data_IF_169726861041
#
_entry.id   IF_169726861041
#
_cell.length_a   1.000
_cell.length_b   1.000
_cell.length_c   1.000
_cell.angle_alpha   90.00
_cell.angle_beta   90.00
_cell.angle_gamma   90.00
#
_symmetry.space_group_name_H-M   'P 1'
#
loop_
_entity.id
_entity.type
_entity.pdbx_description
1 polymer ?
#
# COMPACT_ATOMS: atom_id res chain seq x y z
N UNK A 1 -42.92 51.76 68.47
CA UNK A 1 -41.79 51.20 68.04
C UNK A 1 -41.99 51.05 66.51
N UNK A 2 -40.96 51.63 65.66
CA UNK A 2 -41.34 51.03 63.90
C UNK A 2 -40.69 50.15 63.55
N UNK A 3 -41.22 48.62 63.07
CA UNK A 3 -40.51 47.76 62.70
C UNK A 3 -40.46 47.53 61.39
N UNK A 4 -39.13 47.61 61.26
CA UNK A 4 -38.34 47.88 59.71
C UNK A 4 -39.02 46.47 58.82
N UNK A 5 -39.75 46.54 57.80
CA UNK A 5 -39.95 45.54 56.95
C UNK A 5 -38.97 45.40 55.80
N UNK A 6 -37.94 44.49 56.68
CA UNK A 6 -36.40 44.15 55.37
C UNK A 6 -37.28 43.30 54.30
N UNK A 7 -37.44 43.90 53.13
CA UNK A 7 -37.18 43.00 52.21
C UNK A 7 -36.37 42.57 51.52
N UNK A 8 -35.41 41.25 51.21
CA UNK A 8 -34.42 41.00 50.84
C UNK A 8 -35.25 40.37 49.65
N UNK A 9 -35.03 41.05 48.24
CA UNK A 9 -35.25 40.70 46.87
C UNK A 9 -34.83 39.46 46.64
N UNK A 10 -35.41 38.26 46.37
CA UNK A 10 -34.88 36.89 45.94
C UNK A 10 -34.28 37.19 44.49
N UNK A 11 -32.98 37.57 44.70
CA UNK A 11 -31.88 37.76 43.42
C UNK A 11 -32.46 36.43 41.96
N UNK A 12 -32.46 36.69 41.04
CA UNK A 12 -32.90 35.99 40.03
C UNK A 12 -31.98 35.31 39.63
N UNK A 13 -32.17 34.08 39.05
CA UNK A 13 -31.28 33.25 38.56
C UNK A 13 -30.15 33.79 37.63
N UNK A 14 -30.29 35.04 36.94
CA UNK A 14 -29.07 35.65 35.72
C UNK A 14 -28.79 36.40 36.73
N UNK A 15 -29.01 36.91 37.68
CA UNK A 15 -28.35 37.69 38.57
C UNK A 15 -26.99 36.83 39.61
N UNK A 16 -27.59 36.05 39.60
CA UNK A 16 -26.56 34.72 40.60
C UNK A 16 -25.32 34.01 39.80
N UNK A 17 -25.52 34.14 38.29
CA UNK A 17 -24.99 33.46 37.33
C UNK A 17 -23.59 34.57 37.10
N UNK A 18 -24.76 35.96 36.61
CA UNK A 18 -23.48 37.13 36.10
C UNK A 18 -22.62 37.46 37.26
N UNK A 19 -23.21 37.84 38.59
CA UNK A 19 -22.19 37.52 39.60
C UNK A 19 -21.00 36.44 40.01
N UNK A 20 -21.63 35.31 39.93
CA UNK A 20 -20.23 34.49 40.16
C UNK A 20 -19.31 34.59 38.61
N UNK A 21 -19.98 34.21 37.58
CA UNK A 21 -19.10 34.91 36.02
C UNK A 21 -17.97 36.48 36.08
N UNK A 22 -18.77 37.29 36.55
CA UNK A 22 -18.02 38.47 36.96
C UNK A 22 -17.12 38.30 38.08
N UNK A 23 -17.24 37.47 39.49
CA UNK A 23 -16.74 37.36 40.64
C UNK A 23 -14.84 36.27 39.89
N UNK A 24 -15.14 35.68 39.08
CA UNK A 24 -14.66 34.83 38.55
C UNK A 24 -13.75 35.23 37.76
N UNK A 25 -14.21 36.30 36.93
CA UNK A 25 -13.38 37.03 35.90
C UNK A 25 -12.46 37.92 36.92
N UNK A 26 -12.94 38.63 37.47
CA UNK A 26 -11.75 39.51 38.44
C UNK A 26 -11.12 38.54 38.85
N UNK A 27 -11.48 36.86 39.39
CA UNK A 27 -9.65 36.58 39.99
C UNK A 27 -9.12 36.48 39.15
N UNK A 28 -9.25 35.89 37.65
CA UNK A 28 -8.47 35.93 36.64
C UNK A 28 -7.68 36.95 35.82
N UNK A 29 -8.39 38.05 36.08
CA UNK A 29 -7.43 39.51 36.36
C UNK A 29 -6.54 39.67 37.09
N UNK A 30 -7.20 39.54 38.30
CA UNK A 30 -6.29 40.60 39.81
C UNK A 30 -4.88 38.98 39.80
N UNK A 31 -5.02 37.75 39.50
CA UNK A 31 -4.18 36.85 39.42
C UNK A 31 -3.37 36.09 38.10
N UNK A 32 -3.49 36.64 36.70
CA UNK A 32 -3.28 36.37 35.67
C UNK A 32 -2.01 35.52 35.47
N UNK A 33 -0.74 35.60 36.61
CA UNK A 33 0.38 34.28 35.98
C UNK A 33 0.01 32.86 36.63
N UNK A 34 -0.67 32.55 37.80
CA UNK A 34 -0.95 31.45 37.77
C UNK A 34 -2.08 30.64 36.96
N UNK A 35 -3.03 31.47 37.19
CA UNK A 35 -4.68 31.62 36.30
C UNK A 35 -3.91 30.99 34.56
N UNK A 36 -3.21 31.30 34.17
CA UNK A 36 -2.44 31.29 33.00
C UNK A 36 -1.43 29.92 32.50
N UNK A 37 -0.86 29.70 34.03
CA UNK A 37 0.26 28.69 34.81
C UNK A 37 -0.38 27.66 34.57
N UNK A 38 -1.60 27.81 34.95
CA UNK A 38 -2.80 26.35 35.29
C UNK A 38 -2.96 26.11 34.07
N UNK A 39 -3.84 26.51 33.09
CA UNK A 39 -4.30 26.26 31.93
C UNK A 39 -3.52 25.88 30.81
N UNK A 40 -2.11 26.54 31.22
CA UNK A 40 -1.20 25.32 30.16
C UNK A 40 -0.97 24.24 30.72
N UNK A 41 -0.48 23.72 32.20
CA UNK A 41 -0.64 22.82 32.61
C UNK A 41 -1.36 21.70 31.98
N UNK A 42 -3.01 22.52 32.14
CA UNK A 42 -4.39 21.41 31.71
C UNK A 42 -3.89 21.03 30.24
N UNK A 43 -3.32 22.02 29.40
CA UNK A 43 -3.77 21.92 28.15
C UNK A 43 -2.04 20.42 27.75
N UNK A 44 -1.50 20.72 28.26
CA UNK A 44 -0.22 19.93 28.39
C UNK A 44 -0.48 18.67 28.08
N UNK A 45 -1.50 18.13 29.76
CA UNK A 45 -1.43 17.22 30.48
C UNK A 45 -2.64 16.86 29.22
N UNK A 46 -3.45 16.82 28.48
CA UNK A 46 -4.74 16.83 27.57
C UNK A 46 -3.79 16.55 26.15
N UNK A 47 -2.50 17.19 25.75
CA UNK A 47 -2.26 16.89 24.70
C UNK A 47 -1.11 16.14 24.81
N UNK A 48 -0.46 15.87 25.95
CA UNK A 48 0.31 14.39 26.21
C UNK A 48 -0.05 13.24 25.19
N UNK A 49 -0.92 13.07 25.64
CA UNK A 49 -1.70 11.83 24.28
C UNK A 49 -1.54 11.30 23.08
N UNK A 50 -1.64 12.98 22.58
CA UNK A 50 -1.08 13.25 21.24
C UNK A 50 0.17 12.91 20.36
N UNK A 51 1.11 12.90 21.47
CA UNK A 51 2.58 12.92 21.06
C UNK A 51 2.81 11.27 20.84
N UNK A 52 1.97 10.09 21.52
CA UNK A 52 2.15 8.73 21.70
C UNK A 52 0.85 8.04 21.06
N UNK A 53 -0.20 8.82 19.90
CA UNK A 53 -0.71 9.11 18.75
C UNK A 53 -0.17 8.20 18.12
N UNK A 54 -0.05 6.73 17.08
CA UNK A 54 0.48 5.99 16.07
C UNK A 54 -0.57 6.88 15.14
N UNK A 55 -0.83 8.15 14.52
CA UNK A 55 -1.34 8.86 13.40
C UNK A 55 -1.07 7.71 12.22
N UNK A 56 -2.02 7.54 11.71
CA UNK A 56 -2.10 6.83 10.75
C UNK A 56 -2.08 7.49 9.33
N UNK A 57 -0.45 8.24 9.54
CA UNK A 57 -0.20 8.83 8.21
C UNK A 57 -0.31 7.78 7.05
N UNK A 58 -0.14 8.29 6.22
CA UNK A 58 -1.03 7.55 4.57
C UNK A 58 0.36 7.21 3.95
N UNK A 59 1.52 7.21 4.81
CA UNK A 59 2.80 5.85 4.90
C UNK A 59 1.48 4.55 4.60
N UNK A 60 1.94 4.08 3.43
CA UNK A 60 1.70 2.67 2.71
C UNK A 60 2.26 1.63 4.00
N UNK A 61 1.58 0.88 4.72
CA UNK A 61 1.78 -0.29 5.49
C UNK A 61 2.50 -1.23 5.08
N UNK A 62 3.37 -1.40 4.84
CA UNK A 62 4.54 -2.49 4.48
C UNK A 62 3.92 -3.98 5.76
N UNK A 63 3.29 -4.19 5.54
CA UNK A 63 2.44 -5.07 6.20
C UNK A 63 3.61 -6.60 6.19
N UNK A 64 4.51 -6.55 7.01
CA UNK A 64 5.28 -7.77 6.53
C UNK A 64 4.86 -8.85 7.65
N UNK A 65 3.62 -9.60 7.34
CA UNK A 65 3.20 -10.82 9.01
C UNK A 65 4.15 -12.13 7.97
N UNK A 66 5.15 -12.71 9.19
CA UNK A 66 5.42 -14.37 8.99
C UNK A 66 4.12 -15.28 8.57
N UNK A 67 5.04 -15.73 7.13
CA UNK A 67 3.47 -16.79 6.44
C UNK A 67 3.29 -17.69 7.71
N UNK A 68 4.09 -18.43 8.57
CA UNK A 68 3.86 -19.28 8.93
C UNK A 68 3.18 -18.98 10.23
N UNK A 69 2.41 -17.68 10.60
CA UNK A 69 1.21 -17.52 11.47
C UNK A 69 -0.11 -17.11 10.67
N UNK A 70 -0.23 -17.11 9.46
CA UNK A 70 -1.04 -17.34 8.63
C UNK A 70 -2.49 -18.23 9.13
N UNK A 71 -1.39 -19.19 8.70
CA UNK A 71 -1.97 -20.31 8.36
C UNK A 71 -2.68 -20.69 10.14
N UNK A 72 -2.59 -20.18 10.96
CA UNK A 72 -2.76 -20.42 12.78
C UNK A 72 -3.48 -19.41 13.13
N UNK A 73 -3.59 -18.57 12.43
CA UNK A 73 -4.78 -17.08 12.95
C UNK A 73 -6.26 -17.63 12.43
N UNK A 74 -7.10 -18.45 11.31
CA UNK A 74 -7.60 -18.98 11.14
C UNK A 74 -8.37 -20.09 11.97
N UNK A 75 -7.81 -20.74 13.19
CA UNK A 75 -8.29 -21.68 14.37
C UNK A 75 -8.49 -21.01 15.49
N UNK A 76 -8.89 -19.42 15.48
CA UNK A 76 -9.46 -19.36 17.30
C UNK A 76 -8.44 -18.85 18.33
N UNK A 77 -8.83 -17.76 18.42
CA UNK A 77 -7.90 -16.62 20.04
C UNK A 77 -6.50 -17.27 19.96
N UNK A 78 -5.53 -16.50 19.78
CA UNK A 78 -5.23 -15.32 21.08
C UNK A 78 -3.99 -14.60 20.26
N UNK A 79 -4.41 -13.49 20.62
CA UNK A 79 -3.37 -12.22 20.85
C UNK A 79 -1.68 -11.94 20.87
N UNK A 80 -0.93 -12.36 19.71
CA UNK A 80 0.08 -12.05 19.43
C UNK A 80 0.44 -11.17 18.16
N UNK A 81 1.01 -10.25 18.60
CA UNK A 81 1.30 -8.96 18.03
C UNK A 81 1.67 -8.98 16.26
N UNK A 82 1.07 -10.02 15.53
CA UNK A 82 1.15 -9.66 13.97
C UNK A 82 -0.02 -9.18 13.65
N UNK A 83 0.35 -7.85 13.64
CA UNK A 83 -0.45 -6.43 12.92
C UNK A 83 -0.91 -7.24 11.80
N UNK A 84 -2.01 -7.66 11.40
CA UNK A 84 -2.99 -8.04 10.38
C UNK A 84 -3.76 -7.15 9.90
N UNK A 85 -3.77 -6.52 8.61
CA UNK A 85 -4.73 -5.49 8.03
C UNK A 85 -6.13 -5.84 8.10
N UNK A 86 -6.89 -4.72 9.34
CA UNK A 86 -8.08 -5.04 9.56
C UNK A 86 -8.73 -5.38 8.34
N UNK A 87 -8.96 -4.49 6.83
CA UNK A 87 -9.25 -5.18 5.54
C UNK A 87 -9.35 -6.27 5.03
N UNK A 88 -8.11 -6.98 5.33
CA UNK A 88 -7.67 -8.37 5.29
C UNK A 88 -8.26 -9.61 5.47
N UNK A 89 -9.09 -10.16 6.11
CA UNK A 89 -9.42 -11.24 6.67
C UNK A 89 -9.73 -12.90 5.55
N UNK A 90 -8.49 -13.68 6.30
CA UNK A 90 -8.39 -14.86 6.02
C UNK A 90 -6.93 -14.93 5.06
N UNK A 91 -6.60 -15.77 4.11
CA UNK A 91 -5.18 -16.54 3.88
C UNK A 91 -5.42 -15.66 2.25
N UNK A 92 -4.29 -15.51 1.85
CA UNK A 92 -3.73 -14.98 0.80
C UNK A 92 -4.32 -15.54 -0.56
N UNK A 93 -5.32 -14.40 -1.63
CA UNK A 93 -6.00 -15.76 -2.60
C UNK A 93 -4.38 -16.04 -3.72
N UNK A 94 -3.30 -15.30 -3.08
CA UNK A 94 -2.50 -15.92 -4.54
C UNK A 94 -0.68 -15.15 -3.71
N UNK A 95 0.05 -15.36 -4.10
CA UNK A 95 1.26 -14.82 -3.55
C UNK A 95 2.37 -14.31 -5.02
N UNK A 96 2.57 -13.22 -5.35
CA UNK A 96 3.61 -12.40 -6.58
C UNK A 96 4.61 -12.42 -5.99
N UNK A 97 5.32 -13.22 -6.93
CA UNK A 97 7.08 -13.49 -6.69
C UNK A 97 7.51 -12.29 -8.23
N UNK A 98 8.29 -11.34 -7.50
CA UNK A 98 8.92 -10.79 -8.80
C UNK A 98 10.54 -10.66 -9.17
N UNK A 99 10.67 -10.58 -10.33
CA UNK A 99 12.57 -10.61 -10.28
C UNK A 99 12.30 -9.41 -11.12
N UNK A 100 13.21 -8.95 -10.64
CA UNK A 100 13.95 -7.36 -11.64
C UNK A 100 14.91 -7.97 -12.00
N UNK A 101 15.15 -7.66 -13.31
CA UNK A 101 16.73 -8.06 -14.12
C UNK A 101 17.05 -6.49 -14.22
N UNK A 102 18.19 -5.91 -13.81
CA UNK A 102 19.20 -4.88 -14.32
C UNK A 102 20.06 -5.86 -15.44
N UNK A 103 20.56 -4.71 -16.19
CA UNK A 103 21.28 -5.53 -17.39
C UNK A 103 21.60 -3.96 -18.17
N UNK A 104 23.28 -4.46 -18.48
CA UNK A 104 23.89 -3.39 -19.68
C UNK A 104 24.70 -3.70 -20.58
N UNK A 105 24.43 -3.77 -21.97
CA UNK A 105 25.14 -3.78 -23.09
C UNK A 105 27.11 -3.72 -23.20
N UNK A 106 27.53 -4.57 -22.49
CA UNK A 106 29.17 -4.02 -22.74
C UNK A 106 29.59 -5.18 -23.16
N UNK A 107 31.09 -4.61 -23.73
CA UNK A 107 31.85 -4.10 -24.40
C UNK A 107 30.62 -2.59 -25.37
N UNK A 108 30.29 -1.91 -25.17
CA UNK A 108 29.86 -1.27 -26.39
C UNK A 108 31.05 -0.83 -27.45
N UNK A 109 30.62 -1.44 -28.80
CA UNK A 109 31.66 -1.17 -29.98
C UNK A 109 30.82 -0.26 -31.04
N UNK A 110 31.19 0.37 -32.37
CA UNK A 110 30.87 0.67 -33.04
C UNK A 110 30.16 0.71 -34.33
N UNK A 111 30.17 -0.53 -33.91
CA UNK A 111 29.32 -1.68 -35.39
C UNK A 111 27.68 -1.40 -34.46
N UNK A 112 27.49 -1.25 -33.13
CA UNK A 112 26.33 -1.82 -32.47
C UNK A 112 25.21 -0.67 -32.39
N UNK A 113 24.43 -0.79 -32.81
CA UNK A 113 22.90 0.48 -33.20
C UNK A 113 22.29 0.11 -31.47
N UNK A 114 21.29 1.67 -31.63
CA UNK A 114 21.17 1.66 -30.33
C UNK A 114 19.76 0.85 -30.02
N UNK A 115 19.18 0.36 -30.84
CA UNK A 115 18.20 -0.75 -31.14
C UNK A 115 18.89 -2.27 -30.07
N UNK A 116 20.41 -2.42 -30.49
CA UNK A 116 21.11 -3.53 -29.70
C UNK A 116 21.12 -3.15 -28.30
N UNK A 117 21.34 -2.26 -28.07
CA UNK A 117 20.76 -1.70 -26.22
C UNK A 117 19.18 -2.05 -25.63
N UNK A 118 18.45 -2.57 -26.70
CA UNK A 118 17.75 -3.34 -25.88
C UNK A 118 17.47 -4.44 -25.91
N UNK A 119 17.68 -5.07 -27.58
CA UNK A 119 17.38 -6.40 -28.35
C UNK A 119 18.27 -7.42 -26.64
N UNK A 120 19.58 -7.23 -26.82
CA UNK A 120 20.56 -8.24 -26.15
C UNK A 120 19.81 -8.12 -24.80
N UNK A 121 19.27 -7.07 -23.96
CA UNK A 121 18.78 -6.96 -22.46
C UNK A 121 17.38 -7.92 -22.76
N UNK A 122 16.76 -7.71 -23.39
CA UNK A 122 15.24 -8.41 -23.82
C UNK A 122 15.12 -9.92 -24.05
N UNK A 123 16.65 -10.20 -24.84
CA UNK A 123 16.94 -11.74 -25.16
C UNK A 123 16.68 -13.03 -24.07
N UNK A 124 17.81 -11.66 -22.75
CA UNK A 124 17.93 -12.64 -21.75
C UNK A 124 16.67 -12.98 -20.53
N UNK A 125 15.94 -12.59 -20.66
CA UNK A 125 14.67 -12.93 -20.52
C UNK A 125 14.41 -14.38 -20.42
N UNK A 126 14.29 -14.48 -21.60
CA UNK A 126 14.30 -15.59 -22.68
C UNK A 126 14.84 -16.92 -21.39
N UNK A 127 15.92 -16.54 -21.44
CA UNK A 127 16.64 -17.74 -20.66
C UNK A 127 16.41 -17.92 -19.41
N UNK A 128 16.12 -16.62 -18.29
CA UNK A 128 15.46 -16.33 -16.84
C UNK A 128 14.06 -17.40 -17.07
N UNK A 129 13.34 -16.95 -18.09
CA UNK A 129 11.88 -17.88 -18.29
C UNK A 129 12.01 -19.32 -18.65
N UNK A 130 13.43 -19.78 -18.97
CA UNK A 130 13.17 -21.57 -19.24
C UNK A 130 13.98 -21.71 -17.40
N UNK A 131 14.77 -21.17 -17.30
CA UNK A 131 15.25 -21.40 -15.76
C UNK A 131 13.93 -21.48 -14.82
N UNK A 132 13.10 -20.60 -14.72
CA UNK A 132 11.69 -20.41 -13.75
C UNK A 132 10.95 -21.96 -14.20
N UNK A 133 10.81 -21.94 -15.52
CA UNK A 133 9.56 -23.03 -15.64
C UNK A 133 10.34 -24.34 -15.48
N UNK A 134 11.11 -24.33 -15.90
CA UNK A 134 12.00 -25.97 -15.82
C UNK A 134 12.25 -26.06 -14.20
N UNK A 135 12.49 -25.02 -13.38
CA UNK A 135 12.59 -25.71 -12.07
C UNK A 135 12.10 -26.48 -11.52
N UNK A 136 12.77 -27.27 -10.55
CA UNK A 136 12.10 -28.72 -9.75
C UNK A 136 12.23 -28.22 -8.52
N UNK A 137 11.72 -28.83 -7.61
CA UNK A 137 11.76 -28.20 -6.55
C UNK A 137 12.48 -30.07 -5.61
N UNK A 138 13.74 -30.02 -5.09
CA UNK A 138 14.53 -30.96 -5.11
C UNK A 138 14.48 -32.05 -4.30
N UNK A 139 13.41 -31.73 -3.21
CA UNK A 139 12.77 -32.59 -2.01
C UNK A 139 11.43 -32.75 -2.33
N UNK A 140 10.58 -32.49 -2.99
CA UNK A 140 8.70 -32.87 -3.43
C UNK A 140 8.61 -33.12 -4.95
N UNK A 141 9.46 -32.59 -5.71
CA UNK A 141 9.38 -33.15 -7.09
C UNK A 141 8.26 -32.01 -7.44
N UNK A 142 7.67 -31.12 -7.29
CA UNK A 142 7.06 -30.11 -7.53
C UNK A 142 7.65 -29.08 -8.49
N UNK A 143 6.72 -28.95 -9.33
CA UNK A 143 7.15 -27.61 -10.85
C UNK A 143 6.38 -26.69 -10.17
N UNK A 144 6.72 -25.79 -11.19
CA UNK A 144 5.81 -24.62 -11.03
C UNK A 144 4.27 -24.46 -11.48
N UNK A 145 4.37 -25.64 -12.10
CA UNK A 145 2.83 -25.77 -12.79
C UNK A 145 1.77 -26.47 -11.83
N UNK A 146 2.57 -27.09 -10.47
CA UNK A 146 1.77 -27.44 -9.41
C UNK A 146 1.25 -26.44 -8.22
N UNK A 147 2.07 -25.24 -8.58
CA UNK A 147 1.44 -24.03 -7.59
C UNK A 147 1.51 -22.79 -7.88
N UNK A 148 1.69 -22.73 -9.75
CA UNK A 148 1.26 -20.61 -10.13
C UNK A 148 -0.56 -21.01 -10.14
N UNK A 149 -0.90 -19.37 -10.26
CA UNK A 149 -2.08 -19.39 -10.42
C UNK A 149 -2.37 -19.62 -11.92
N UNK A 150 -2.80 -20.39 -12.52
CA UNK A 150 -3.64 -20.91 -13.23
C UNK A 150 -4.32 -19.94 -14.78
N UNK A 151 -4.27 -19.88 -15.60
CA UNK A 151 -5.40 -18.73 -16.21
C UNK A 151 -6.05 -20.35 -17.43
N UNK A 152 -7.08 -19.99 -17.45
CA UNK A 152 -8.17 -20.84 -18.41
C UNK A 152 -7.99 -19.94 -19.25
N UNK A 153 -9.07 -19.64 -19.88
CA UNK A 153 -9.86 -18.83 -20.68
C UNK A 153 -9.47 -17.30 -20.56
N UNK A 154 -9.00 -16.22 -21.64
CA UNK A 154 -9.28 -15.35 -21.41
C UNK A 154 -10.52 -14.52 -22.09
N UNK A 155 -11.54 -13.74 -21.40
CA UNK A 155 -12.17 -13.24 -22.38
C UNK A 155 -12.07 -11.77 -22.89
N UNK A 156 -11.20 -12.45 -24.99
CA UNK A 156 -11.05 -11.01 -25.54
C UNK A 156 -12.24 -10.20 -25.90
N UNK A 157 -11.65 -8.89 -25.80
CA UNK A 157 -12.84 -8.04 -27.27
C UNK A 157 -11.40 -8.40 -28.36
N UNK A 158 -12.26 -7.66 -29.27
CA UNK A 158 -11.96 -8.66 -30.74
C UNK A 158 -11.04 -7.46 -31.16
N UNK A 159 -10.40 -6.52 -30.53
CA UNK A 159 -9.19 -5.36 -30.66
C UNK A 159 -8.05 -5.33 -30.28
N UNK A 160 -8.13 -6.41 -28.61
CA UNK A 160 -7.13 -6.52 -28.07
C UNK A 160 -6.15 -7.55 -28.49
N UNK A 161 -5.26 -7.24 -28.54
CA UNK A 161 -3.74 -8.15 -28.47
C UNK A 161 -3.66 -9.22 -26.92
N UNK A 162 -3.43 -10.35 -27.58
CA UNK A 162 -3.86 -10.85 -25.99
C UNK A 162 -1.94 -11.25 -25.50
N UNK A 163 -1.81 -10.28 -24.13
CA UNK A 163 -0.56 -10.48 -23.93
C UNK A 163 -0.67 -11.23 -22.28
N UNK A 164 -1.66 -12.07 -22.13
CA UNK A 164 -2.41 -12.83 -20.81
C UNK A 164 -1.79 -14.51 -21.21
N UNK A 165 -1.38 -15.25 -20.94
CA UNK A 165 -0.59 -16.88 -21.05
C UNK A 165 -2.68 -17.18 -21.51
N UNK A 166 -2.94 -18.07 -22.06
CA UNK A 166 -4.10 -19.12 -21.97
C UNK A 166 -3.64 -20.41 -21.72
N UNK A 167 -4.07 -21.17 -20.90
CA UNK A 167 -3.80 -22.78 -20.18
C UNK A 167 -3.00 -22.58 -19.58
N UNK A 168 -2.47 -21.92 -18.76
CA UNK A 168 -0.94 -21.91 -18.49
C UNK A 168 -0.87 -20.79 -17.09
N UNK A 169 -0.02 -21.04 -16.49
CA UNK A 169 0.70 -19.99 -15.09
C UNK A 169 0.67 -18.92 -15.50
N UNK A 170 0.12 -18.07 -15.03
CA UNK A 170 0.19 -16.42 -14.90
C UNK A 170 2.06 -16.31 -14.70
N UNK A 171 2.21 -15.94 -15.67
CA UNK A 171 3.93 -15.22 -15.92
C UNK A 171 4.04 -14.51 -16.75
N UNK A 172 3.75 -13.34 -16.15
CA UNK A 172 4.29 -11.65 -16.66
C UNK A 172 5.86 -11.44 -16.79
N UNK A 173 5.51 -11.51 -17.95
CA UNK A 173 7.05 -10.89 -18.61
C UNK A 173 7.08 -10.43 -19.75
N UNK A 174 8.43 -9.66 -20.31
CA UNK A 174 8.57 -8.97 -21.78
C UNK A 174 8.20 -9.91 -22.80
N UNK A 175 8.76 -11.47 -22.72
CA UNK A 175 8.40 -12.13 -23.98
C UNK A 175 6.99 -12.13 -24.09
N UNK A 176 5.78 -12.15 -23.36
CA UNK A 176 4.63 -12.31 -23.42
C UNK A 176 4.21 -11.51 -25.00
N UNK A 177 5.04 -9.85 -25.15
CA UNK A 177 5.29 -9.51 -26.17
C UNK A 177 5.24 -10.02 -27.74
N UNK A 178 5.96 -11.40 -27.78
CA UNK A 178 6.45 -12.13 -28.52
C UNK A 178 5.94 -13.58 -28.41
N UNK A 179 4.28 -13.68 -27.08
CA UNK A 179 3.70 -14.93 -27.23
C UNK A 179 5.11 -16.00 -26.62
N UNK A 180 6.35 -15.34 -25.68
CA UNK A 180 7.42 -16.23 -25.20
C UNK A 180 7.93 -17.53 -26.28
N UNK A 181 7.98 -16.86 -27.83
CA UNK A 181 8.51 -17.15 -28.75
C UNK A 181 10.24 -16.78 -29.04
N UNK A 182 11.07 -16.60 -28.90
CA UNK A 182 12.34 -16.55 -29.32
C UNK A 182 12.63 -16.10 -30.86
N UNK A 183 12.01 -16.82 -31.60
CA UNK A 183 12.20 -16.53 -33.26
C UNK A 183 11.54 -15.95 -33.49
N UNK A 184 10.32 -15.13 -32.64
CA UNK A 184 9.23 -14.05 -33.20
C UNK A 184 9.86 -12.94 -32.53
N UNK A 185 10.96 -12.66 -31.31
CA UNK A 185 11.09 -11.93 -31.02
C UNK A 185 12.56 -11.35 -32.07
N UNK A 186 13.46 -12.22 -32.35
CA UNK A 186 14.90 -12.22 -33.15
C UNK A 186 14.69 -11.83 -34.66
N UNK A 187 13.42 -12.15 -35.20
CA UNK A 187 12.36 -11.67 -36.50
C UNK A 187 11.89 -10.40 -36.48
N UNK A 188 11.80 -9.88 -34.89
CA UNK A 188 11.02 -8.84 -34.89
C UNK A 188 11.71 -7.37 -36.13
N UNK A 189 11.45 -6.85 -36.99
CA UNK A 189 12.49 -5.94 -37.46
C UNK A 189 12.25 -4.36 -36.86
N UNK A 190 11.10 -4.17 -35.90
CA UNK A 190 10.66 -2.86 -34.65
C UNK A 190 9.97 -3.29 -33.36
N UNK A 191 11.44 -3.58 -33.02
CA UNK A 191 10.84 -4.04 -31.48
C UNK A 191 10.71 -3.10 -30.84
N UNK A 192 10.93 -1.85 -31.22
CA UNK A 192 10.24 -0.18 -29.88
C UNK A 192 8.50 -0.44 -30.71
N UNK A 193 8.37 -0.57 -32.36
CA UNK A 193 7.31 -0.51 -32.51
C UNK A 193 5.87 -1.55 -32.25
N UNK A 194 6.52 -2.98 -31.64
CA UNK A 194 5.78 -4.11 -30.83
C UNK A 194 5.46 -3.24 -29.55
N UNK A 195 6.81 -3.04 -28.90
CA UNK A 195 6.49 -2.63 -27.32
C UNK A 195 5.19 -1.57 -27.25
N UNK A 196 5.52 -0.35 -28.07
CA UNK A 196 4.80 0.81 -28.14
C UNK A 196 3.36 0.16 -28.75
N UNK A 197 3.10 -0.60 -29.24
CA UNK A 197 1.72 -1.24 -29.82
C UNK A 197 0.93 -1.57 -28.76
N UNK A 198 1.04 -2.04 -27.55
CA UNK A 198 1.03 -2.82 -26.22
C UNK A 198 0.51 -1.80 -25.98
N UNK A 199 1.49 -0.29 -25.35
CA UNK A 199 1.06 0.88 -24.31
C UNK A 199 -0.04 1.82 -25.05
N UNK A 200 -0.19 2.05 -25.95
CA UNK A 200 -1.16 2.44 -26.88
C UNK A 200 -2.89 2.46 -26.41
N UNK A 201 -3.03 1.00 -25.99
CA UNK A 201 -4.19 0.54 -25.74
C UNK A 201 -4.17 0.95 -24.21
N UNK A 202 -3.70 1.25 -23.32
CA UNK A 202 -3.84 1.31 -21.95
C UNK A 202 -3.82 2.84 -21.68
N UNK A 203 -3.76 4.38 -22.36
CA UNK A 203 -3.82 5.02 -21.86
C UNK A 203 -5.15 5.75 -22.37
N UNK A 204 -5.67 5.00 -22.69
CA UNK A 204 -7.81 5.17 -22.58
C UNK A 204 -8.20 4.70 -21.68
N UNK A 205 -7.96 4.03 -20.31
CA UNK A 205 -8.36 3.94 -19.48
C UNK A 205 -7.68 4.67 -17.74
N UNK A 206 -7.53 5.79 -18.16
CA UNK A 206 -7.46 6.77 -17.24
C UNK A 206 -8.61 7.87 -17.49
#
# INVERSE_FOLDING_TARGET
MVSRSGHEPTRSLPERVGQLYYAHGLFCSSHPFPVITFALLVVLVCCYPLLNLPLPGSVPQQLWSPVENASILVNGSHETGAQQARWFTGSPSFYVQQVVVKTAVAPWTRELVLTDAFRAPLAEVFKLLEVIRNYQHKGSSKTLNHVCLHIEAVKLKPDKRLVLPEYNCLMLSPANLWQQNPNKFFQDVSLLGTIYSYQVGYITLL
#
